data_IF_765850009851
#
_entry.id   IF_765850009851
#
_cell.length_a   1.000
_cell.length_b   1.000
_cell.length_c   1.000
_cell.angle_alpha   90.00
_cell.angle_beta   90.00
_cell.angle_gamma   90.00
#
_symmetry.space_group_name_H-M   'P 1'
#
loop_
_entity.id
_entity.type
_entity.pdbx_description
1 polymer ?
#
# COMPACT_ATOMS: atom_id res chain seq x y z
N UNK A 1 -30.70 -5.79 2.12
CA UNK A 1 -29.00 -5.66 2.18
C UNK A 1 -28.53 -4.40 2.14
N UNK A 2 -28.78 -3.77 3.35
CA UNK A 2 -28.04 -2.53 3.94
C UNK A 2 -26.52 -2.05 3.37
N UNK A 3 -26.21 -1.47 2.70
CA UNK A 3 -25.25 -0.61 2.51
C UNK A 3 -24.05 -0.75 4.05
N UNK A 4 -23.02 -0.99 3.97
CA UNK A 4 -22.34 -0.68 5.18
C UNK A 4 -22.03 0.59 5.62
N UNK A 5 -21.55 0.62 6.96
CA UNK A 5 -21.72 2.35 7.36
C UNK A 5 -20.54 3.40 6.54
N UNK A 6 -21.02 4.33 5.90
CA UNK A 6 -19.90 5.19 5.94
C UNK A 6 -18.50 5.43 6.40
N UNK A 7 -17.53 4.97 6.07
CA UNK A 7 -16.06 5.30 6.80
C UNK A 7 -15.64 6.60 6.66
N UNK A 8 -16.22 7.69 8.17
CA UNK A 8 -15.97 8.71 8.28
C UNK A 8 -14.56 9.22 8.17
N UNK A 9 -14.11 8.76 7.57
CA UNK A 9 -12.29 9.32 7.43
C UNK A 9 -11.40 8.23 6.62
N UNK A 10 -11.32 8.57 5.37
CA UNK A 10 -10.21 7.26 4.59
C UNK A 10 -8.91 8.40 4.93
N UNK A 11 -7.97 7.65 5.92
CA UNK A 11 -6.29 7.73 6.27
C UNK A 11 -5.40 6.97 5.16
N UNK A 12 -4.66 8.00 4.35
CA UNK A 12 -3.55 7.71 3.74
C UNK A 12 -2.34 8.33 4.16
N UNK A 13 -1.41 7.30 4.32
CA UNK A 13 0.07 7.65 4.65
C UNK A 13 0.83 7.27 3.40
N UNK A 14 1.97 8.08 2.89
CA UNK A 14 2.90 8.54 2.28
C UNK A 14 4.35 8.69 3.13
N UNK A 15 5.26 7.99 2.60
CA UNK A 15 6.57 7.36 3.64
C UNK A 15 7.35 7.56 2.30
N UNK A 16 8.05 8.30 2.37
CA UNK A 16 9.95 8.01 2.02
C UNK A 16 10.69 7.37 3.04
N UNK A 17 11.00 6.03 2.97
CA UNK A 17 11.86 5.45 3.30
C UNK A 17 13.60 5.80 3.46
N UNK A 18 13.73 6.08 2.02
CA UNK A 18 15.03 5.93 1.34
C UNK A 18 15.78 4.66 1.58
N UNK A 19 15.60 3.79 2.35
CA UNK A 19 15.53 2.08 2.39
C UNK A 19 14.41 1.49 3.70
N UNK A 20 13.76 0.59 3.07
CA UNK A 20 13.25 -0.06 3.62
C UNK A 20 14.53 -1.01 5.10
N UNK A 21 14.06 -0.60 6.36
CA UNK A 21 14.62 -2.08 7.36
C UNK A 21 13.71 -2.71 7.60
N UNK A 22 13.83 -3.97 8.18
CA UNK A 22 12.80 -4.34 8.80
C UNK A 22 12.29 -4.59 9.89
N UNK A 23 12.19 -2.93 9.74
CA UNK A 23 11.73 -2.44 11.60
C UNK A 23 10.20 -2.19 11.57
N UNK A 24 9.93 -3.29 12.64
CA UNK A 24 8.55 -3.43 12.96
C UNK A 24 8.09 -2.34 13.35
N UNK A 25 8.81 -1.09 13.34
CA UNK A 25 7.92 0.63 13.60
C UNK A 25 6.92 0.69 12.17
N UNK A 26 7.37 0.88 11.07
CA UNK A 26 6.24 0.38 9.88
C UNK A 26 5.23 0.40 10.30
N UNK A 27 4.93 -1.20 10.99
CA UNK A 27 3.67 -2.13 10.61
C UNK A 27 2.96 -1.36 12.25
N UNK A 28 3.62 -0.77 13.28
CA UNK A 28 3.26 -0.67 14.50
C UNK A 28 2.66 0.53 14.10
N UNK A 29 3.14 1.29 13.33
CA UNK A 29 2.85 2.93 12.85
C UNK A 29 1.28 2.76 12.08
N UNK A 30 1.41 2.01 11.33
CA UNK A 30 0.13 1.47 10.67
C UNK A 30 -1.24 0.93 11.21
N UNK A 31 -1.24 0.31 12.17
CA UNK A 31 -2.22 -0.45 13.48
C UNK A 31 -2.38 0.66 13.88
N UNK A 32 -1.55 1.50 15.01
CA UNK A 32 -1.79 2.38 15.86
C UNK A 32 -2.57 4.06 15.01
N UNK A 33 -2.10 3.64 14.07
CA UNK A 33 -2.39 5.18 12.96
C UNK A 33 -3.82 4.69 12.05
N UNK A 34 -4.64 3.25 12.17
CA UNK A 34 -5.40 3.12 11.64
C UNK A 34 -5.23 3.24 10.14
N UNK A 35 -4.24 3.46 9.49
CA UNK A 35 -4.21 3.57 8.01
C UNK A 35 -5.30 2.78 7.31
N UNK A 36 -5.53 3.37 6.52
CA UNK A 36 -6.53 2.62 5.25
C UNK A 36 -5.73 2.23 4.05
N UNK A 37 -4.65 3.19 3.45
CA UNK A 37 -4.11 3.15 2.55
C UNK A 37 -2.42 3.36 2.71
N UNK A 38 -1.38 3.01 2.69
CA UNK A 38 -0.27 3.35 2.81
C UNK A 38 0.38 3.17 1.46
N UNK A 39 1.79 3.91 1.10
CA UNK A 39 2.60 4.40 -0.02
C UNK A 39 3.76 4.92 0.51
N UNK A 40 4.86 3.80 -0.07
CA UNK A 40 6.04 3.60 0.64
C UNK A 40 6.99 3.83 -0.30
N UNK A 41 7.73 5.11 -0.54
CA UNK A 41 8.49 5.39 -1.50
C UNK A 41 9.84 4.80 -1.22
N UNK A 42 10.83 4.57 -2.23
CA UNK A 42 12.37 4.20 -1.50
C UNK A 42 12.23 3.21 -0.96
N UNK A 43 11.33 2.11 -1.27
CA UNK A 43 11.58 1.00 -0.06
C UNK A 43 12.28 -0.05 -0.75
N UNK A 44 13.29 -0.06 -1.85
CA UNK A 44 14.34 -0.79 -2.18
C UNK A 44 14.15 -2.27 -1.95
N UNK A 45 12.76 -2.40 -2.47
CA UNK A 45 12.23 -3.95 -2.44
C UNK A 45 11.95 -4.57 -3.50
N UNK A 46 12.31 -5.84 -3.68
CA UNK A 46 11.78 -6.99 -4.54
C UNK A 46 10.43 -7.55 -4.01
N UNK A 47 9.66 -8.13 -5.22
CA UNK A 47 8.83 -9.47 -4.90
C UNK A 47 9.09 -10.53 -4.43
N UNK A 48 10.05 -10.72 -4.30
CA UNK A 48 11.16 -11.98 -3.88
C UNK A 48 11.18 -11.96 -1.90
N UNK A 49 12.04 -10.32 -1.72
CA UNK A 49 12.25 -9.90 -0.69
C UNK A 49 11.17 -9.56 0.06
N UNK A 50 9.67 -8.99 -0.37
CA UNK A 50 8.69 -8.93 -0.03
C UNK A 50 8.24 -10.26 0.93
N UNK A 51 8.06 -11.30 0.28
CA UNK A 51 8.00 -12.40 0.99
C UNK A 51 8.67 -12.83 2.24
N UNK A 52 9.51 -11.67 3.09
CA UNK A 52 10.12 -11.99 4.29
C UNK A 52 9.57 -11.05 5.48
N UNK A 53 8.56 -9.93 4.65
CA UNK A 53 7.47 -9.21 5.70
C UNK A 53 6.16 -9.63 5.44
N UNK A 54 5.96 -9.63 6.93
CA UNK A 54 4.80 -10.11 7.38
C UNK A 54 4.01 -9.39 7.87
N UNK A 55 2.97 -8.31 7.21
CA UNK A 55 2.31 -7.48 7.12
C UNK A 55 0.64 -7.84 7.72
N UNK A 56 0.87 -8.10 8.89
CA UNK A 56 -0.73 -8.49 9.16
C UNK A 56 -2.00 -7.71 9.21
N UNK A 57 -3.12 -7.66 8.62
CA UNK A 57 -4.19 -6.64 8.08
C UNK A 57 -3.66 -5.95 6.82
N UNK A 58 -2.66 -6.10 6.42
CA UNK A 58 -2.41 -5.57 4.71
C UNK A 58 -2.13 -6.14 3.55
N UNK A 59 -2.76 -6.24 2.75
CA UNK A 59 -1.95 -6.28 1.59
C UNK A 59 -1.35 -5.57 0.37
N UNK A 60 0.08 -6.12 0.08
CA UNK A 60 1.16 -5.56 -0.68
C UNK A 60 1.47 -5.39 -1.68
N UNK A 61 1.26 -4.08 -2.54
CA UNK A 61 1.59 -4.25 -3.94
C UNK A 61 2.64 -3.89 -4.33
N UNK A 62 3.62 -4.53 -5.33
CA UNK A 62 5.14 -3.43 -5.64
C UNK A 62 4.77 -3.04 -7.38
N UNK A 63 5.21 -1.55 -6.73
CA UNK A 63 5.63 -1.35 -8.07
C UNK A 63 7.17 -1.55 -8.65
N UNK A 64 7.56 -2.17 -9.21
CA UNK A 64 8.74 -2.46 -9.53
C UNK A 64 9.76 -1.15 -9.53
N UNK A 65 10.91 -1.22 -9.20
CA UNK A 65 11.90 -0.03 -10.05
C UNK A 65 11.79 0.41 -12.09
N UNK A 66 11.53 1.34 -12.47
CA UNK A 66 11.07 1.24 -13.87
C UNK A 66 11.96 3.03 -13.84
N UNK A 67 12.30 2.80 -15.17
CA UNK A 67 13.17 4.42 -15.65
C UNK A 67 12.73 5.70 -14.58
N UNK A 68 11.33 6.05 -14.26
CA UNK A 68 11.05 7.02 -14.02
C UNK A 68 10.91 6.50 -12.41
N UNK A 69 11.03 5.84 -11.70
CA UNK A 69 10.74 4.85 -10.41
C UNK A 69 12.04 4.29 -10.19
N UNK A 70 12.56 5.27 -9.21
CA UNK A 70 14.37 4.43 -9.35
C UNK A 70 14.54 3.44 -8.13
N UNK A 71 13.33 3.23 -7.22
CA UNK A 71 14.01 2.93 -6.17
C UNK A 71 12.73 1.42 -5.81
N UNK A 72 11.68 1.86 -6.70
CA UNK A 72 10.57 1.34 -6.67
C UNK A 72 9.37 1.62 -5.14
N UNK A 73 7.90 1.27 -5.78
CA UNK A 73 6.92 2.06 -4.78
C UNK A 73 6.53 0.82 -4.46
N UNK A 74 5.97 0.38 -2.99
CA UNK A 74 5.13 -0.40 -2.11
C UNK A 74 3.77 0.45 -1.99
N UNK A 75 3.01 -0.47 -2.13
CA UNK A 75 1.80 -0.16 -2.02
C UNK A 75 0.74 -0.93 -0.90
N UNK A 76 0.38 -0.42 0.45
CA UNK A 76 0.01 -1.21 1.64
C UNK A 76 -1.62 -0.99 1.31
N UNK A 77 -2.09 -1.89 1.73
CA UNK A 77 -3.54 -1.74 1.74
C UNK A 77 -4.91 -2.40 2.54
N UNK A 78 -5.25 -2.00 3.10
CA UNK A 78 -5.43 -2.55 5.06
C UNK A 78 -6.73 -3.61 3.67
N UNK A 79 -7.05 -5.23 4.58
CA UNK A 79 -7.28 -6.11 3.59
C UNK A 79 -8.81 -6.36 4.01
N UNK A 80 -9.61 -5.32 4.89
CA UNK A 80 -10.83 -5.14 4.99
C UNK A 80 -11.60 -4.13 4.44
N UNK A 81 -10.40 -3.37 3.73
CA UNK A 81 -11.26 -2.04 2.60
C UNK A 81 -11.82 -2.32 1.77
N UNK A 82 -12.85 -2.02 1.41
CA UNK A 82 -13.93 -2.40 0.38
C UNK A 82 -14.14 -1.06 -0.47
N UNK A 83 -14.51 -0.81 -1.50
CA UNK A 83 -14.41 0.14 -2.62
C UNK A 83 -15.31 -0.34 -3.75
N UNK A 84 -16.15 0.97 -3.70
CA UNK A 84 -16.94 0.92 -5.22
C UNK A 84 -16.26 1.11 -6.43
N UNK A 85 -15.80 -0.03 -7.37
CA UNK A 85 -15.13 0.48 -8.64
C UNK A 85 -16.15 1.19 -9.62
N UNK A 86 -16.15 2.34 -9.91
CA UNK A 86 -17.37 2.77 -11.31
C UNK A 86 -15.72 3.00 -12.05
N UNK A 87 -15.81 2.48 -13.40
CA UNK A 87 -14.74 1.97 -14.28
C UNK A 87 -14.94 3.27 -15.27
N UNK A 88 -14.36 4.59 -15.46
CA UNK A 88 -15.04 5.45 -16.67
C UNK A 88 -14.31 5.25 -18.14
N UNK A 89 -12.83 4.95 -18.20
CA UNK A 89 -12.23 4.77 -19.66
C UNK A 89 -11.30 3.58 -19.30
N UNK A 90 -10.76 2.52 -20.18
CA UNK A 90 -9.93 2.18 -19.79
C UNK A 90 -9.06 2.71 -21.10
N UNK A 91 -7.46 2.60 -20.66
CA UNK A 91 -6.47 2.57 -22.02
C UNK A 91 -5.86 1.13 -21.95
N UNK A 92 -6.54 0.81 -23.56
CA UNK A 92 -5.76 -0.24 -24.07
C UNK A 92 -4.82 0.56 -24.86
N UNK A 93 -3.54 -0.26 -24.99
CA UNK A 93 -2.47 -0.54 -25.60
C UNK A 93 -2.62 -0.79 -26.93
N UNK A 94 -2.76 -0.69 -27.72
CA UNK A 94 -2.37 -1.43 -29.19
C UNK A 94 -1.68 -1.63 -29.57
#
# INVERSE_FOLDING_TARGET
MSLPPRVDSFRVLQWNAGRLSQSTELLMNLHEKEIDVCSIMEANLTSENLKYYSFKGYSFYELPKFRQVVSGILIGVKKELTADLRMIKAMTTD
#
